data_IF_604730461329
#
_entry.id   IF_604730461329
#
_cell.length_a   1.000
_cell.length_b   1.000
_cell.length_c   1.000
_cell.angle_alpha   90.00
_cell.angle_beta   90.00
_cell.angle_gamma   90.00
#
_symmetry.space_group_name_H-M   'P 1'
#
loop_
_entity.id
_entity.type
_entity.pdbx_description
1 polymer ?
#
# COMPACT_ATOMS: atom_id res chain seq x y z
N UNK A 1 10.98 -8.69 1.41
CA UNK A 1 11.57 -7.37 2.51
C UNK A 1 10.28 -7.12 2.78
N UNK A 2 10.06 -6.53 3.83
CA UNK A 2 8.73 -5.67 4.44
C UNK A 2 9.00 -4.15 5.24
N UNK A 3 8.10 -3.40 4.22
CA UNK A 3 8.36 -2.23 4.92
C UNK A 3 7.32 -1.74 5.68
N UNK A 4 7.13 -1.66 6.97
CA UNK A 4 5.88 -1.38 7.56
C UNK A 4 5.70 0.06 8.12
N UNK A 5 4.58 0.31 8.29
CA UNK A 5 4.12 1.72 8.70
C UNK A 5 4.42 1.71 10.44
N UNK A 6 4.25 2.62 11.05
CA UNK A 6 4.24 3.09 12.93
C UNK A 6 3.92 1.68 13.50
N UNK A 7 4.96 1.62 14.35
CA UNK A 7 5.05 0.26 15.29
C UNK A 7 4.07 0.39 16.14
N UNK A 8 3.45 -0.45 16.24
CA UNK A 8 1.94 -0.90 17.03
C UNK A 8 0.71 0.18 16.45
N UNK A 9 1.13 0.43 15.30
CA UNK A 9 -0.42 0.85 14.66
C UNK A 9 -1.46 -0.06 13.97
N UNK A 10 -2.15 -0.05 13.81
CA UNK A 10 -3.39 -1.42 13.59
C UNK A 10 -3.37 -1.53 11.94
N UNK A 11 -3.27 -0.30 11.61
CA UNK A 11 -3.42 -0.93 9.85
C UNK A 11 -1.54 -1.57 9.27
N UNK A 12 -0.61 -1.07 10.23
CA UNK A 12 0.43 -1.41 9.76
C UNK A 12 1.08 -3.13 10.34
N UNK A 13 0.32 -3.15 11.43
CA UNK A 13 0.51 -4.60 12.20
C UNK A 13 -0.67 -5.65 11.24
N UNK A 14 -1.81 -5.23 10.54
CA UNK A 14 -2.58 -6.10 9.85
C UNK A 14 -2.26 -6.11 8.35
N UNK A 15 -2.12 -5.11 8.22
CA UNK A 15 -1.35 -4.86 6.53
C UNK A 15 -0.17 -6.20 6.38
N UNK A 16 0.81 -5.78 6.89
CA UNK A 16 1.91 -6.77 7.33
C UNK A 16 1.70 -8.05 7.04
N UNK A 17 0.52 -9.07 8.06
CA UNK A 17 0.79 -10.12 8.47
C UNK A 17 -0.36 -10.87 7.32
N UNK A 18 -1.07 -10.47 7.12
CA UNK A 18 -2.12 -10.38 5.84
C UNK A 18 -1.69 -10.53 4.77
N UNK A 19 -0.41 -9.57 4.32
CA UNK A 19 0.20 -9.51 3.39
C UNK A 19 1.19 -11.17 2.98
N UNK A 20 1.64 -10.99 3.97
CA UNK A 20 2.64 -12.17 4.02
C UNK A 20 2.05 -13.32 4.16
N UNK A 21 1.05 -13.83 4.83
CA UNK A 21 0.45 -15.00 5.14
C UNK A 21 -0.56 -15.14 4.10
N UNK A 22 -1.32 -14.34 2.98
CA UNK A 22 -1.92 -14.74 1.95
C UNK A 22 -1.11 -15.33 0.77
N UNK A 23 0.12 -14.83 0.90
CA UNK A 23 1.33 -15.14 -0.43
C UNK A 23 1.76 -16.64 0.27
N UNK A 24 1.88 -17.09 1.48
CA UNK A 24 2.09 -18.18 1.99
C UNK A 24 0.73 -19.09 1.78
N UNK A 25 -0.23 -19.06 2.05
CA UNK A 25 -1.58 -19.42 1.70
C UNK A 25 -2.01 -20.38 0.18
N UNK A 26 -1.40 -19.13 -0.28
CA UNK A 26 -1.63 -19.38 -2.01
C UNK A 26 -0.76 -20.49 -2.47
N UNK A 27 0.01 -21.08 -1.34
CA UNK A 27 1.24 -22.09 -1.97
C UNK A 27 2.85 -21.54 -2.24
N UNK A 28 3.20 -20.09 -2.31
CA UNK A 28 4.03 -19.66 -2.35
C UNK A 28 5.43 -19.15 -1.33
N UNK A 29 5.85 -19.76 -1.37
CA UNK A 29 7.19 -20.16 -0.31
C UNK A 29 8.06 -18.88 -0.79
N UNK A 30 8.04 -18.02 0.63
CA UNK A 30 8.41 -16.94 0.61
C UNK A 30 9.43 -16.75 2.17
N UNK A 31 10.63 -16.45 2.02
CA UNK A 31 11.57 -16.36 3.39
C UNK A 31 12.07 -14.53 3.34
N UNK A 32 11.61 -14.08 4.53
CA UNK A 32 11.56 -12.87 5.61
C UNK A 32 13.01 -12.75 5.54
N UNK A 33 13.92 -12.05 4.52
CA UNK A 33 15.48 -11.58 4.37
C UNK A 33 14.99 -10.59 5.44
N UNK A 34 14.21 -9.32 5.72
CA UNK A 34 14.44 -7.96 5.76
C UNK A 34 12.90 -7.67 6.57
N UNK A 35 13.22 -6.92 7.24
CA UNK A 35 11.80 -6.28 7.45
C UNK A 35 12.64 -4.55 8.54
N UNK A 36 12.20 -3.67 7.92
CA UNK A 36 12.01 -2.41 8.82
C UNK A 36 10.68 -1.65 8.76
N UNK A 37 10.80 -0.64 9.67
CA UNK A 37 9.80 0.08 10.37
C UNK A 37 9.94 1.80 9.66
N UNK A 38 9.49 2.18 8.44
CA UNK A 38 9.47 3.40 8.05
C UNK A 38 8.18 4.33 8.57
N UNK A 39 7.98 4.01 9.64
CA UNK A 39 6.65 5.20 9.66
C UNK A 39 5.53 6.10 8.79
N UNK A 40 5.26 5.10 7.80
CA UNK A 40 4.92 5.39 6.55
C UNK A 40 4.99 6.72 5.94
N UNK A 41 6.42 6.74 5.92
CA UNK A 41 7.71 8.03 5.75
C UNK A 41 8.41 7.30 4.17
N UNK A 42 8.23 8.10 3.46
CA UNK A 42 9.05 7.72 1.88
C UNK A 42 10.42 7.67 2.00
N UNK A 43 11.11 8.81 2.69
CA UNK A 43 12.31 8.86 3.03
C UNK A 43 12.94 8.72 3.92
N UNK A 44 12.50 7.45 5.16
CA UNK A 44 13.21 6.44 6.07
C UNK A 44 13.33 5.25 5.69
N UNK A 45 11.86 4.78 4.52
CA UNK A 45 12.02 4.02 3.47
C UNK A 45 12.87 3.94 2.80
N UNK A 46 13.44 4.60 2.08
CA UNK A 46 14.43 4.96 1.50
C UNK A 46 15.53 4.29 1.95
N UNK A 47 15.71 4.95 3.15
CA UNK A 47 16.97 4.45 3.93
C UNK A 47 17.16 3.57 4.48
N UNK A 48 15.93 2.41 4.60
CA UNK A 48 15.56 1.54 5.15
C UNK A 48 16.31 0.50 3.93
N UNK A 49 15.37 0.83 2.62
CA UNK A 49 15.65 -0.49 1.47
C UNK A 49 17.61 0.13 0.98
N UNK A 50 17.81 0.98 1.29
CA UNK A 50 19.06 1.53 0.95
C UNK A 50 20.38 0.21 1.66
N UNK A 51 19.98 0.24 3.18
CA UNK A 51 20.74 -0.53 4.04
C UNK A 51 20.58 -1.76 3.74
N UNK A 52 19.19 -2.55 3.23
CA UNK A 52 18.57 -3.75 2.89
C UNK A 52 19.82 -4.48 2.09
N UNK A 53 19.45 -3.14 0.60
CA UNK A 53 20.20 -3.83 -0.32
C UNK A 53 21.43 -4.19 -0.09
N UNK A 54 22.49 -2.81 0.47
CA UNK A 54 23.84 -3.22 1.10
C UNK A 54 23.88 -4.57 1.65
N UNK A 55 22.85 -4.88 2.75
CA UNK A 55 23.18 -6.56 3.23
C UNK A 55 23.06 -7.58 2.43
N UNK A 56 21.63 -7.94 1.55
CA UNK A 56 21.09 -8.44 1.15
C UNK A 56 21.06 -8.19 -0.21
N UNK A 57 22.54 -7.89 -0.51
CA UNK A 57 22.94 -7.82 -2.52
C UNK A 57 22.21 -8.90 -3.24
N UNK A 58 21.27 -7.94 -4.32
CA UNK A 58 20.69 -8.76 -5.28
C UNK A 58 19.84 -10.15 -4.61
N UNK A 59 19.61 -10.50 -3.38
CA UNK A 59 18.93 -11.71 -3.06
C UNK A 59 17.00 -11.16 -2.43
N UNK A 60 17.00 -10.01 -2.57
CA UNK A 60 15.46 -9.42 -2.23
C UNK A 60 14.65 -9.65 -3.79
N UNK A 61 13.99 -10.46 -3.78
CA UNK A 61 12.52 -10.73 -4.98
C UNK A 61 11.39 -9.82 -4.89
N UNK A 62 11.04 -9.00 -3.18
CA UNK A 62 9.85 -8.87 -3.15
C UNK A 62 10.13 -7.66 -2.21
N UNK A 63 9.52 -6.61 -2.10
CA UNK A 63 9.13 -5.64 -1.63
C UNK A 63 7.87 -5.24 -1.12
N UNK A 64 6.89 -5.78 -0.27
CA UNK A 64 6.13 -5.46 0.47
C UNK A 64 6.01 -4.14 1.41
N UNK A 65 4.99 -2.69 0.64
CA UNK A 65 5.42 -1.68 1.36
C UNK A 65 3.42 -1.81 1.77
N UNK A 66 3.63 -1.30 3.46
CA UNK A 66 2.14 -1.26 4.07
C UNK A 66 1.74 0.19 3.06
N UNK A 67 2.40 1.02 2.70
CA UNK A 67 1.52 1.90 1.90
C UNK A 67 2.31 2.67 0.63
N UNK A 68 2.35 3.28 -0.34
CA UNK A 68 2.62 3.56 -1.76
C UNK A 68 4.03 4.50 -1.07
N UNK A 69 3.65 5.55 -0.28
CA UNK A 69 5.10 6.72 0.24
C UNK A 69 6.37 5.63 0.19
N UNK A 70 5.98 4.78 1.24
CA UNK A 70 7.26 3.74 1.88
C UNK A 70 7.46 2.78 0.16
N UNK A 71 7.05 2.76 -0.65
CA UNK A 71 7.06 1.97 -1.83
C UNK A 71 8.31 2.28 -2.36
N UNK A 72 7.43 3.82 -2.60
CA UNK A 72 8.58 4.75 -3.80
C UNK A 72 9.75 5.03 -3.47
N UNK A 73 9.80 4.93 -1.90
CA UNK A 73 10.93 5.16 -0.75
C UNK A 73 12.14 4.36 -1.35
N UNK A 74 11.49 2.75 -1.27
CA UNK A 74 11.69 1.67 -1.33
C UNK A 74 12.12 1.87 -3.32
N UNK A 75 11.41 2.27 -4.24
CA UNK A 75 11.76 2.33 -5.55
C UNK A 75 13.13 4.27 -5.47
N UNK A 76 13.26 4.81 -4.85
CA UNK A 76 13.92 6.16 -4.95
C UNK A 76 15.51 5.08 -4.71
N UNK A 77 14.69 4.50 -3.32
CA UNK A 77 16.70 3.67 -3.57
C UNK A 77 17.02 2.97 -4.45
N UNK A 78 16.21 2.08 -4.96
CA UNK A 78 16.63 1.57 -6.33
C UNK A 78 17.34 2.24 -7.55
N UNK A 79 16.58 3.22 -7.60
CA UNK A 79 17.22 4.59 -8.90
C UNK A 79 18.67 4.84 -8.52
N UNK A 80 18.62 4.94 -7.46
CA UNK A 80 20.25 4.61 -6.82
C UNK A 80 21.32 3.88 -6.67
N UNK A 81 20.51 2.94 -6.52
CA UNK A 81 21.38 1.41 -6.23
C UNK A 81 22.26 1.39 -7.79
N UNK A 82 23.22 -0.20 -7.48
CA UNK A 82 23.79 -0.55 -8.80
C UNK A 82 23.02 -1.43 -9.30
N UNK A 83 22.03 -2.01 -8.87
CA UNK A 83 21.72 -2.78 -9.59
C UNK A 83 20.62 -2.38 -11.01
N UNK A 84 20.59 -2.82 -11.90
CA UNK A 84 19.75 -2.60 -13.29
C UNK A 84 18.60 -2.86 -12.84
N UNK A 85 17.22 -2.18 -13.91
CA UNK A 85 16.30 -2.06 -13.69
C UNK A 85 15.46 -3.59 -13.70
N UNK A 86 15.87 -4.79 -14.72
CA UNK A 86 15.73 -5.81 -14.84
C UNK A 86 15.94 -6.73 -13.98
N UNK A 87 16.65 -5.98 -12.83
CA UNK A 87 17.13 -7.14 -11.88
C UNK A 87 16.65 -6.71 -10.34
N UNK A 88 15.73 -5.40 -10.65
CA UNK A 88 14.54 -4.94 -9.43
C UNK A 88 13.90 -5.80 -8.62
N UNK A 89 14.01 -5.95 -7.88
CA UNK A 89 12.88 -6.72 -7.34
C UNK A 89 11.17 -6.16 -7.05
N UNK A 90 10.11 -7.07 -7.29
CA UNK A 90 8.91 -6.87 -7.45
C UNK A 90 8.44 -5.89 -6.41
N UNK A 91 8.14 -4.78 -6.75
CA UNK A 91 7.40 -3.24 -5.69
C UNK A 91 6.28 -3.31 -5.31
N UNK A 92 5.45 -3.55 -4.34
CA UNK A 92 4.09 -3.21 -4.34
C UNK A 92 3.74 -2.53 -3.01
N UNK A 93 2.79 -1.60 -3.13
CA UNK A 93 2.43 -0.61 -2.20
C UNK A 93 0.55 -0.72 -1.71
N UNK A 94 0.20 -0.25 -1.21
CA UNK A 94 -1.37 0.18 -0.78
C UNK A 94 -1.62 1.87 -0.53
N UNK A 95 -2.57 1.94 -0.69
CA UNK A 95 -3.92 3.44 -0.79
C UNK A 95 -4.10 3.73 -2.50
N UNK A 96 -3.36 3.82 -3.29
CA UNK A 96 -3.63 3.95 -4.25
C UNK A 96 -3.24 5.68 -4.44
N UNK A 97 -2.47 6.41 -4.10
CA UNK A 97 -2.14 7.47 -4.29
C UNK A 97 -2.01 7.85 -5.83
N UNK A 98 -2.32 9.32 -5.86
CA UNK A 98 -1.66 9.31 -7.39
C UNK A 98 -0.28 9.61 -7.81
N UNK A 99 0.50 9.55 -6.99
CA UNK A 99 1.88 9.65 -7.85
C UNK A 99 2.56 7.91 -7.10
N UNK A 100 1.34 7.24 -6.46
CA UNK A 100 1.43 5.40 -6.36
C UNK A 100 1.05 5.03 -7.83
N UNK A 101 0.10 4.93 -8.21
CA UNK A 101 -0.55 5.13 -9.66
C UNK A 101 0.19 5.26 -10.49
N UNK A 102 0.75 6.38 -10.62
CA UNK A 102 1.88 6.87 -11.72
C UNK A 102 3.07 5.83 -11.56
N UNK A 103 3.48 5.28 -10.47
CA UNK A 103 4.58 4.63 -10.66
C UNK A 103 4.32 3.15 -11.35
N UNK A 104 3.21 2.96 -10.53
CA UNK A 104 2.17 1.65 -11.31
C UNK A 104 2.44 1.73 -13.06
N UNK A 105 1.40 2.81 -13.14
CA UNK A 105 1.59 3.06 -14.79
C UNK A 105 2.57 3.33 -15.46
N UNK A 106 4.05 3.86 -14.78
CA UNK A 106 5.23 3.77 -15.47
C UNK A 106 5.84 2.43 -15.05
N UNK A 107 5.30 1.08 -14.43
CA UNK A 107 5.65 0.06 -14.30
C UNK A 107 7.26 0.22 -13.09
N UNK A 108 7.66 0.97 -12.71
CA UNK A 108 8.63 1.14 -11.29
C UNK A 108 7.76 0.14 -10.31
N UNK A 109 6.18 0.25 -9.93
CA UNK A 109 5.50 -0.46 -8.99
C UNK A 109 4.92 -1.07 -9.65
N UNK A 110 4.72 -2.49 -9.79
CA UNK A 110 4.17 -3.60 -9.96
C UNK A 110 2.31 -3.52 -9.37
N UNK A 111 2.05 -3.10 -8.57
CA UNK A 111 0.53 -2.76 -8.25
C UNK A 111 0.82 -2.06 -6.99
N UNK A 112 -0.59 -1.73 -6.59
CA UNK A 112 -1.06 -1.03 -5.29
C UNK A 112 -2.53 -1.63 -5.47
N UNK A 113 -2.75 -1.21 -4.19
CA UNK A 113 -4.11 -1.53 -3.09
C UNK A 113 -5.17 -0.41 -3.10
N UNK A 114 -5.89 0.38 -4.00
CA UNK A 114 -6.94 1.33 -4.30
C UNK A 114 -7.64 1.44 -2.79
N UNK A 115 -7.56 2.63 -2.25
CA UNK A 115 -8.26 2.57 -0.83
C UNK A 115 -9.08 3.89 -1.42
N UNK A 116 -10.50 3.55 -1.37
CA UNK A 116 -11.77 4.35 -1.85
C UNK A 116 -11.79 6.05 -1.32
N UNK A 117 -10.48 6.98 -1.74
CA UNK A 117 -10.52 8.17 -0.86
C UNK A 117 -12.46 9.40 -1.16
N UNK A 118 -12.32 8.96 -2.04
CA UNK A 118 -13.99 9.65 -2.81
C UNK A 118 -15.00 8.96 -2.29
N UNK A 119 -15.05 7.75 -2.12
CA UNK A 119 -16.05 7.08 -1.57
C UNK A 119 -16.12 7.30 -0.10
N UNK A 120 -15.12 7.17 0.58
CA UNK A 120 -14.98 8.10 2.21
C UNK A 120 -15.24 8.95 2.24
N UNK A 121 -14.82 9.76 1.52
CA UNK A 121 -15.12 11.64 1.84
C UNK A 121 -16.48 11.82 1.29
N UNK A 122 -17.28 11.23 0.80
CA UNK A 122 -18.90 11.14 0.03
C UNK A 122 -19.22 10.76 1.41
N UNK A 123 -18.80 9.24 1.98
CA UNK A 123 -19.75 8.96 2.77
C UNK A 123 -19.47 9.31 4.09
N UNK A 124 -18.35 10.33 4.46
CA UNK A 124 -18.30 10.94 5.68
C UNK A 124 -19.73 12.45 5.67
N UNK A 125 -19.75 12.83 4.23
CA UNK A 125 -20.02 14.07 4.18
C UNK A 125 -21.91 13.85 3.81
N UNK A 126 -22.40 12.39 3.53
CA UNK A 126 -23.21 12.43 3.66
C UNK A 126 -24.21 11.96 4.61
N UNK A 127 -23.30 10.84 5.77
CA UNK A 127 -23.50 11.11 7.34
C UNK A 127 -23.77 12.71 7.98
N UNK A 128 -22.63 13.40 7.64
CA UNK A 128 -22.50 14.61 8.36
C UNK A 128 -23.95 15.39 8.33
N UNK A 129 -24.00 15.26 7.06
CA UNK A 129 -25.44 16.04 6.40
C UNK A 129 -26.42 15.75 6.76
N UNK A 130 -27.11 14.49 6.80
CA UNK A 130 -28.38 13.54 7.38
C UNK A 130 -28.29 13.58 8.85
N UNK A 131 -27.35 13.99 9.43
CA UNK A 131 -26.84 14.23 10.83
C UNK A 131 -27.56 15.64 11.42
N UNK A 132 -26.85 16.78 10.33
CA UNK A 132 -27.04 18.23 10.67
C UNK A 132 -28.51 18.60 10.25
N UNK A 133 -29.39 17.61 9.54
CA UNK A 133 -30.65 18.24 9.23
C UNK A 133 -31.13 17.22 9.94
N UNK A 134 -31.12 16.42 10.74
CA UNK A 134 -31.63 15.66 11.27
C UNK A 134 -32.72 14.50 10.76
N UNK A 135 -32.20 14.18 9.29
CA UNK A 135 -32.20 13.16 8.81
C UNK A 135 -32.28 11.71 9.24
N UNK A 136 -33.56 10.91 8.53
CA UNK A 136 -33.18 9.40 9.02
C UNK A 136 -31.73 8.80 8.27
N UNK A 137 -30.75 7.62 8.99
CA UNK A 137 -29.47 7.14 8.49
C UNK A 137 -30.26 5.50 8.12
N UNK A 138 -31.17 5.50 7.43
CA UNK A 138 -31.63 4.20 7.06
C UNK A 138 -30.84 4.39 5.46
N UNK A 139 -30.79 5.55 4.55
CA UNK A 139 -30.23 5.03 3.37
C UNK A 139 -29.09 4.67 3.05
N UNK A 140 -28.17 5.19 4.78
CA UNK A 140 -26.68 5.17 4.24
C UNK A 140 -25.59 3.92 4.48
N UNK A 141 -26.74 2.58 4.18
CA UNK A 141 -26.78 1.14 4.88
C UNK A 141 -25.58 0.87 5.63
N UNK A 142 -26.26 1.72 7.00
CA UNK A 142 -24.82 1.66 8.02
C UNK A 142 -25.07 -0.08 8.87
N UNK A 143 -23.74 -0.49 8.71
CA UNK A 143 -23.18 -2.01 9.31
C UNK A 143 -23.59 -1.79 10.39
N UNK A 144 -24.33 -2.73 10.92
CA UNK A 144 -24.85 -2.77 12.75
C UNK A 144 -25.00 -1.15 13.29
N UNK A 145 -25.46 -0.49 12.12
CA UNK A 145 -26.02 1.31 12.88
C UNK A 145 -24.84 1.96 12.98
N UNK A 146 -23.47 1.78 12.59
CA UNK A 146 -21.96 2.40 13.02
C UNK A 146 -21.58 2.37 12.17
N UNK A 147 -20.89 1.16 10.80
CA UNK A 147 -20.51 1.43 10.15
C UNK A 147 -20.70 1.52 8.32
N UNK A 148 -20.01 2.35 7.92
CA UNK A 148 -20.12 2.61 5.98
C UNK A 148 -18.39 1.87 5.88
N UNK A 149 -18.63 0.59 5.56
CA UNK A 149 -17.33 -0.14 5.05
C UNK A 149 -16.88 0.01 3.16
N UNK A 150 -15.88 0.53 2.79
CA UNK A 150 -15.93 0.41 1.33
C UNK A 150 -15.03 -0.05 0.89
N UNK A 151 -15.06 -1.00 -0.30
CA UNK A 151 -14.14 -2.30 -0.70
C UNK A 151 -13.06 -1.57 -0.79
N UNK A 152 -11.57 -2.23 -0.61
CA UNK A 152 -9.99 -2.09 -1.36
C UNK A 152 -10.37 -2.57 -2.67
N UNK A 153 -9.84 -1.80 -3.08
CA UNK A 153 -9.45 -2.64 -5.08
C UNK A 153 -8.09 -2.79 -5.27
N UNK A 154 -7.71 -3.86 -6.04
CA UNK A 154 -6.26 -4.63 -5.87
C UNK A 154 -6.25 -3.33 -7.21
N UNK A 155 -5.04 -3.14 -7.84
CA UNK A 155 -4.88 -2.02 -9.17
C UNK A 155 -3.17 -2.59 -9.31
N UNK A 156 -2.98 -2.85 -10.80
CA UNK A 156 -2.15 -3.09 -11.71
C UNK A 156 -1.92 -2.28 -12.92
N UNK A 157 -0.90 -3.19 -13.42
CA UNK A 157 -0.70 -2.58 -14.98
C UNK A 157 -2.10 -1.89 -15.93
N UNK A 158 -2.52 -3.20 -15.51
CA UNK A 158 -3.93 -3.53 -16.77
C UNK A 158 -4.96 -2.46 -16.33
N UNK A 159 -5.32 -2.40 -15.22
CA UNK A 159 -6.11 -1.33 -15.06
C UNK A 159 -5.96 0.03 -14.21
N UNK A 160 -5.09 0.29 -14.05
CA UNK A 160 -4.16 1.43 -13.47
C UNK A 160 -5.08 2.70 -13.78
N UNK A 161 -5.23 2.91 -15.37
CA UNK A 161 -5.83 3.83 -16.11
C UNK A 161 -7.16 4.83 -15.18
N UNK A 162 -7.89 3.36 -14.59
CA UNK A 162 -9.17 3.84 -14.57
C UNK A 162 -9.38 4.46 -13.15
N UNK A 163 -8.04 4.08 -12.40
CA UNK A 163 -8.26 4.65 -10.91
C UNK A 163 -7.23 6.51 -11.12
N UNK A 164 -6.62 6.31 -12.59
CA UNK A 164 -5.87 8.00 -12.58
C UNK A 164 -7.00 9.10 -13.16
N UNK A 165 -6.63 9.90 -12.56
CA UNK A 165 -7.60 10.98 -12.67
C UNK A 165 -6.61 12.23 -13.58
#
# INVERSE_FOLDING_TARGET
MVLEGEAGHQDAIVRTEYAVSTIIDNGVEVEKLAYGIANWNRAQAQTKMTQMLAEYDGEIELVIANNDDMALGAIDALKTSHLKRADWPVVVGIDGTDVGLAAVASGEMVGTVYNDKEGQAQAMLDLAYALSVGDTLDDLNLENGKYIRLPYSKVGSRDVKNYMK
#
